data_IF_710921049297
#
_entry.id   IF_710921049297
#
_cell.length_a   1.000
_cell.length_b   1.000
_cell.length_c   1.000
_cell.angle_alpha   90.00
_cell.angle_beta   90.00
_cell.angle_gamma   90.00
#
_symmetry.space_group_name_H-M   'P 1'
#
loop_
_entity.id
_entity.type
_entity.pdbx_description
1 polymer ?
#
# COMPACT_ATOMS: atom_id res chain seq x y z
N UNK A 1 65.58 -18.60 14.16
CA UNK A 1 64.14 -18.65 14.83
C UNK A 1 63.45 -17.48 14.56
N UNK A 2 64.18 -16.23 14.53
CA UNK A 2 63.74 -14.92 14.33
C UNK A 2 62.52 -14.64 12.94
N UNK A 3 62.90 -15.42 12.14
CA UNK A 3 62.40 -15.06 11.15
C UNK A 3 60.72 -15.87 11.20
N UNK A 4 60.59 -16.89 11.58
CA UNK A 4 59.33 -17.80 12.01
C UNK A 4 58.67 -16.83 12.89
N UNK A 5 59.59 -16.30 13.89
CA UNK A 5 58.32 -15.41 14.48
C UNK A 5 58.01 -14.52 14.33
N UNK A 6 58.10 -13.47 12.98
CA UNK A 6 58.30 -12.74 12.22
C UNK A 6 56.95 -12.99 11.72
N UNK A 7 56.88 -14.17 10.51
CA UNK A 7 55.80 -15.08 9.79
C UNK A 7 54.60 -15.02 10.99
N UNK A 8 54.62 -15.51 12.08
CA UNK A 8 54.03 -16.31 12.87
C UNK A 8 52.93 -13.88 13.51
N UNK A 9 53.59 -13.68 14.24
CA UNK A 9 53.89 -12.10 14.35
C UNK A 9 52.41 -11.96 12.41
N UNK A 10 52.79 -11.88 11.59
CA UNK A 10 51.76 -11.07 10.72
C UNK A 10 50.86 -11.94 10.15
N UNK A 11 50.76 -13.60 10.60
CA UNK A 11 49.29 -14.31 10.56
C UNK A 11 48.14 -13.90 11.51
N UNK A 12 48.44 -13.52 12.87
CA UNK A 12 48.18 -13.32 13.50
C UNK A 12 47.35 -11.97 13.55
N UNK A 13 48.15 -11.12 12.63
CA UNK A 13 47.50 -9.14 12.90
C UNK A 13 46.11 -9.71 11.58
N UNK A 14 46.58 -10.79 10.69
CA UNK A 14 45.74 -10.98 9.42
C UNK A 14 44.61 -11.65 9.38
N UNK A 15 44.26 -12.37 10.83
CA UNK A 15 43.54 -12.81 11.22
C UNK A 15 41.98 -12.18 11.88
N UNK A 16 42.95 -10.61 12.45
CA UNK A 16 41.39 -10.05 13.08
C UNK A 16 40.86 -9.23 12.24
N UNK A 17 40.67 -9.11 10.89
CA UNK A 17 40.71 -8.36 10.25
C UNK A 17 39.42 -8.82 9.70
N UNK A 18 38.57 -9.95 9.92
CA UNK A 18 37.03 -10.58 9.55
C UNK A 18 36.02 -9.70 10.25
N UNK A 19 35.65 -8.58 10.22
CA UNK A 19 34.34 -8.09 10.76
C UNK A 19 32.61 -8.24 10.00
N UNK A 20 31.91 -8.86 10.33
CA UNK A 20 30.96 -8.96 9.31
C UNK A 20 30.10 -7.66 9.02
N UNK A 21 30.10 -7.57 7.67
CA UNK A 21 29.02 -6.84 7.45
C UNK A 21 27.76 -6.72 7.33
N UNK A 22 26.97 -6.25 7.97
CA UNK A 22 25.21 -6.38 8.01
C UNK A 22 25.06 -5.75 6.96
N UNK A 23 24.39 -5.74 5.46
CA UNK A 23 23.89 -5.15 4.73
C UNK A 23 22.40 -5.28 5.35
N UNK A 24 21.64 -3.81 5.00
CA UNK A 24 20.20 -3.86 5.30
C UNK A 24 19.78 -3.15 4.06
N UNK A 25 18.52 -3.76 3.93
CA UNK A 25 18.07 -3.17 2.47
C UNK A 25 17.33 -2.21 3.23
N UNK A 26 17.49 -0.95 2.82
CA UNK A 26 16.35 0.42 3.06
C UNK A 26 15.75 0.23 1.94
N UNK A 27 14.08 -0.28 2.52
CA UNK A 27 13.10 0.62 1.86
C UNK A 27 12.76 1.54 1.81
N UNK A 28 13.71 2.57 0.71
CA UNK A 28 13.40 3.75 -0.19
C UNK A 28 11.57 3.74 -0.61
N UNK A 29 10.77 4.19 0.52
CA UNK A 29 9.62 4.82 0.06
C UNK A 29 9.37 5.72 -0.50
N UNK A 30 9.67 5.96 -1.80
CA UNK A 30 9.39 7.22 -2.73
C UNK A 30 8.08 7.49 -2.26
N UNK A 31 7.57 8.29 -1.50
CA UNK A 31 6.22 9.56 -1.18
C UNK A 31 6.27 10.02 -1.95
N UNK A 32 5.87 9.41 -3.32
CA UNK A 32 5.06 9.51 -4.27
C UNK A 32 4.11 10.81 -3.67
N UNK A 33 4.39 12.06 -4.07
CA UNK A 33 3.72 13.17 -3.22
C UNK A 33 2.37 13.35 -3.92
N UNK A 34 1.20 12.73 -3.76
CA UNK A 34 0.15 12.56 -4.71
C UNK A 34 -0.62 13.80 -4.26
N UNK A 35 -0.73 14.97 -4.60
CA UNK A 35 -1.41 16.33 -4.20
C UNK A 35 -2.79 16.01 -5.02
N UNK A 36 -3.56 15.00 -3.87
CA UNK A 36 -4.94 15.05 -4.16
C UNK A 36 -5.90 15.92 -3.71
N UNK A 37 -5.99 17.13 -4.92
CA UNK A 37 -7.71 17.70 -5.27
C UNK A 37 -7.70 16.52 -5.57
N UNK A 38 -8.54 15.44 -5.24
CA UNK A 38 -8.62 14.24 -5.67
C UNK A 38 -10.29 13.39 -4.81
N UNK A 39 -10.40 12.37 -5.88
CA UNK A 39 -11.60 11.69 -5.37
C UNK A 39 -11.37 11.07 -3.93
N UNK A 40 -12.10 11.49 -3.16
CA UNK A 40 -12.37 10.77 -1.75
C UNK A 40 -13.22 9.69 -1.54
N UNK A 41 -12.76 8.58 -0.81
CA UNK A 41 -13.71 7.30 -0.94
C UNK A 41 -13.60 7.01 0.78
N UNK A 42 -15.21 7.00 1.40
CA UNK A 42 -15.22 6.96 3.04
C UNK A 42 -16.06 6.08 3.20
N UNK A 43 -16.17 4.96 4.18
CA UNK A 43 -17.07 3.95 4.55
C UNK A 43 -17.63 4.30 6.08
N UNK A 44 -18.95 4.04 6.29
CA UNK A 44 -19.99 4.41 7.56
C UNK A 44 -20.53 3.57 7.98
N UNK A 45 -20.48 2.98 8.21
CA UNK A 45 -21.23 1.42 8.99
C UNK A 45 -21.43 0.71 6.51
N UNK A 46 -22.95 0.35 6.16
CA UNK A 46 -23.20 0.04 5.22
C UNK A 46 -22.90 1.84 4.37
N UNK A 47 -22.71 2.63 5.20
CA UNK A 47 -22.98 3.80 3.91
C UNK A 47 -21.57 4.04 3.34
N UNK A 48 -21.59 4.50 1.87
CA UNK A 48 -20.43 4.64 1.12
C UNK A 48 -20.46 6.20 0.77
N UNK A 49 -19.40 6.78 1.43
CA UNK A 49 -19.50 8.62 1.16
C UNK A 49 -18.28 8.60 -0.34
N UNK A 50 -18.59 9.06 -1.15
CA UNK A 50 -17.98 9.28 -2.94
C UNK A 50 -17.64 10.87 -2.47
N UNK A 51 -16.56 11.66 -2.53
CA UNK A 51 -16.91 12.96 -2.88
C UNK A 51 -15.51 13.57 -4.05
N UNK A 52 -15.53 14.11 -4.89
CA UNK A 52 -14.47 15.02 -5.82
C UNK A 52 -14.77 13.94 -6.74
N UNK A 53 -15.85 12.94 -7.01
CA UNK A 53 -15.94 12.49 -8.28
C UNK A 53 -17.35 12.19 -9.31
N UNK A 54 -18.05 13.88 -9.41
CA UNK A 54 -18.83 13.86 -10.34
C UNK A 54 -18.46 13.34 -11.89
N UNK A 55 -19.81 12.76 -12.09
CA UNK A 55 -19.74 12.45 -13.42
C UNK A 55 -19.52 11.16 -13.83
N UNK A 56 -18.04 10.75 -12.78
CA UNK A 56 -17.51 9.70 -12.72
C UNK A 56 -18.45 8.53 -12.79
N UNK A 57 -18.38 7.13 -13.04
CA UNK A 57 -19.02 5.78 -12.98
C UNK A 57 -18.26 4.74 -11.70
N UNK A 58 -18.72 4.84 -10.66
CA UNK A 58 -18.72 4.29 -9.47
C UNK A 58 -19.08 2.33 -9.70
N UNK A 59 -17.97 1.72 -9.58
CA UNK A 59 -18.01 0.13 -9.62
C UNK A 59 -17.70 -0.46 -8.27
N UNK A 60 -18.12 -1.37 -8.01
CA UNK A 60 -17.85 -2.35 -6.79
C UNK A 60 -18.16 -3.73 -6.71
N UNK A 61 -16.89 -4.14 -6.47
CA UNK A 61 -16.13 -5.57 -6.43
C UNK A 61 -16.36 -6.54 -5.60
N UNK A 62 -16.66 -8.21 -5.25
CA UNK A 62 -16.03 -8.78 -4.59
C UNK A 62 -14.69 -9.27 -4.44
N UNK A 63 -14.30 -10.10 -3.51
CA UNK A 63 -13.06 -10.29 -3.24
C UNK A 63 -12.93 -11.16 -4.78
N UNK A 64 -13.59 -11.89 -5.08
CA UNK A 64 -12.86 -12.49 -6.51
C UNK A 64 -13.31 -11.48 -7.48
N UNK A 65 -13.32 -10.12 -7.67
CA UNK A 65 -13.36 -9.47 -9.02
C UNK A 65 -14.68 -9.52 -9.77
N UNK A 66 -15.76 -10.39 -8.95
CA UNK A 66 -17.16 -9.58 -9.72
C UNK A 66 -17.61 -8.44 -9.29
N UNK A 67 -18.37 -7.80 -10.47
CA UNK A 67 -19.01 -6.59 -10.13
C UNK A 67 -20.03 -7.14 -9.55
N UNK A 68 -20.37 -6.44 -8.72
CA UNK A 68 -21.67 -6.44 -7.56
C UNK A 68 -22.58 -5.05 -8.01
N UNK A 69 -21.82 -4.12 -7.93
CA UNK A 69 -22.73 -2.72 -8.35
C UNK A 69 -21.71 -1.80 -9.28
N UNK A 70 -23.00 -0.99 -9.94
CA UNK A 70 -22.40 -0.04 -10.71
C UNK A 70 -23.33 1.15 -10.87
N UNK A 71 -22.79 1.95 -10.84
CA UNK A 71 -23.28 3.52 -10.47
C UNK A 71 -23.01 5.01 -10.82
N UNK A 72 -23.34 5.53 -11.39
CA UNK A 72 -23.45 7.14 -12.17
C UNK A 72 -23.35 7.91 -10.98
N UNK A 73 -21.74 8.67 -10.53
CA UNK A 73 -21.61 9.62 -8.99
C UNK A 73 -22.31 11.13 -9.83
N UNK A 74 -23.72 11.28 -9.20
CA UNK A 74 -24.49 12.59 -9.90
C UNK A 74 -24.41 13.91 -9.04
N UNK A 75 -22.87 14.16 -8.40
CA UNK A 75 -22.87 15.04 -7.47
C UNK A 75 -21.16 15.31 -7.21
N UNK A 76 -21.21 16.17 -6.87
CA UNK A 76 -19.62 16.29 -5.89
C UNK A 76 -19.56 15.96 -4.66
N UNK A 77 -20.13 15.23 -4.07
CA UNK A 77 -20.14 14.72 -2.36
C UNK A 77 -22.36 13.65 -2.37
N UNK A 78 -21.23 12.32 -2.20
CA UNK A 78 -22.96 11.44 -2.54
C UNK A 78 -22.55 10.22 -1.40
N UNK A 79 -23.69 10.37 -0.83
CA UNK A 79 -23.60 9.19 0.13
C UNK A 79 -24.45 7.82 -0.65
N UNK A 80 -24.40 6.74 -0.51
CA UNK A 80 -24.57 5.33 -0.94
C UNK A 80 -24.69 4.30 0.13
N UNK A 81 -25.96 3.99 0.27
CA UNK A 81 -26.44 2.81 1.14
C UNK A 81 -26.11 1.41 0.38
N UNK A 82 -25.23 0.78 1.08
CA UNK A 82 -24.47 -0.54 -0.03
C UNK A 82 -25.49 -1.46 0.65
N UNK A 83 -26.49 -2.30 -0.03
CA UNK A 83 -26.98 -3.66 0.60
C UNK A 83 -26.40 -4.82 0.23
N UNK A 84 -24.77 -4.95 0.54
CA UNK A 84 -23.94 -6.09 0.62
C UNK A 84 -23.83 -6.37 1.86
N UNK A 85 -24.19 -8.16 1.84
CA UNK A 85 -23.30 -8.83 2.81
C UNK A 85 -22.36 -8.24 3.57
N UNK A 86 -21.75 -8.76 4.92
CA UNK A 86 -20.75 -8.57 5.71
C UNK A 86 -19.06 -9.29 4.88
N UNK A 87 -18.47 -8.39 4.81
CA UNK A 87 -16.83 -8.57 3.76
C UNK A 87 -16.14 -7.78 3.36
N UNK A 88 -15.06 -8.43 3.10
CA UNK A 88 -14.38 -7.03 1.82
C UNK A 88 -15.02 -6.65 0.20
N UNK A 89 -14.84 -5.72 0.14
CA UNK A 89 -15.52 -5.09 -1.72
C UNK A 89 -14.05 -4.19 -1.83
N UNK A 90 -13.97 -4.29 -3.27
CA UNK A 90 -12.98 -3.24 -4.08
C UNK A 90 -13.95 -1.80 -4.29
N UNK A 91 -14.20 -0.77 -4.05
CA UNK A 91 -14.63 0.30 -4.71
C UNK A 91 -13.91 1.00 -5.29
N UNK A 92 -14.18 1.34 -6.82
CA UNK A 92 -13.26 1.91 -7.95
C UNK A 92 -14.39 2.83 -8.20
N UNK A 93 -13.77 4.35 -8.76
CA UNK A 93 -13.77 5.49 -9.24
C UNK A 93 -13.38 5.87 -10.14
N UNK A 94 -13.60 6.77 -11.33
CA UNK A 94 -12.55 7.20 -11.92
C UNK A 94 -10.99 6.22 -12.49
N UNK A 95 -9.46 7.30 -11.27
CA UNK A 95 -8.37 6.16 -11.57
C UNK A 95 -8.41 5.63 -9.82
N UNK A 96 -9.75 6.32 -9.04
CA UNK A 96 -8.96 5.63 -7.57
C UNK A 96 -9.51 4.68 -7.19
N UNK A 97 -9.12 3.53 -7.17
CA UNK A 97 -9.42 2.52 -6.17
C UNK A 97 -9.55 2.05 -4.77
N UNK A 98 -10.34 1.92 -3.75
CA UNK A 98 -10.21 1.36 -1.91
C UNK A 98 -10.94 0.00 -2.02
N UNK A 99 -10.08 -1.03 -1.12
CA UNK A 99 -10.68 -1.35 -0.29
C UNK A 99 -11.67 -1.02 1.05
N UNK A 100 -12.45 -1.89 0.81
CA UNK A 100 -13.72 -1.60 1.65
C UNK A 100 -14.34 -2.61 2.68
N UNK A 101 -14.22 -2.66 3.79
CA UNK A 101 -15.38 -3.30 4.78
C UNK A 101 -16.68 -3.40 4.96
N UNK A 102 -17.26 -3.99 4.85
CA UNK A 102 -18.99 -3.82 5.58
C UNK A 102 -18.53 -4.86 6.89
N UNK A 103 -19.44 -4.14 7.94
CA UNK A 103 -18.89 -4.68 9.16
C UNK A 103 -20.59 -5.52 9.78
#
# INVERSE_FOLDING_TARGET
MTKKIFTLLIALITLSFVLPTTVRANTAIELIDQNFQGISISVYGSVLRVEGANDETMYIYNVTGVRVMSVKVDGADKRYNLNLPKGCYIVKVGKVTRKIVIR
#
